data_IF_437879828826
#
_entry.id   IF_437879828826
#
_cell.length_a   1.000
_cell.length_b   1.000
_cell.length_c   1.000
_cell.angle_alpha   90.00
_cell.angle_beta   90.00
_cell.angle_gamma   90.00
#
_symmetry.space_group_name_H-M   'P 1'
#
loop_
_entity.id
_entity.type
_entity.pdbx_description
1 polymer ?
#
# COMPACT_ATOMS: atom_id res chain seq x y z
N UNK A 1 -8.44 31.65 -13.43
CA UNK A 1 -9.66 30.06 -13.79
C UNK A 1 -10.32 29.12 -12.33
N UNK A 2 -11.17 29.56 -12.50
CA UNK A 2 -12.28 28.93 -11.12
C UNK A 2 -12.44 27.45 -10.90
N UNK A 3 -12.51 27.16 -12.02
CA UNK A 3 -12.57 25.66 -11.95
C UNK A 3 -11.27 25.00 -11.33
N UNK A 4 -10.22 25.38 -12.12
CA UNK A 4 -8.71 24.48 -11.35
C UNK A 4 -8.61 24.88 -10.04
N UNK A 5 -9.06 26.12 -9.23
CA UNK A 5 -8.64 26.31 -7.81
C UNK A 5 -9.08 25.25 -6.80
N UNK A 6 -10.91 25.62 -7.64
CA UNK A 6 -11.95 24.59 -7.02
C UNK A 6 -11.31 22.96 -6.73
N UNK A 7 -10.72 22.32 -8.37
CA UNK A 7 -10.32 21.49 -8.26
C UNK A 7 -9.58 20.76 -7.28
N UNK A 8 -8.41 21.85 -7.31
CA UNK A 8 -7.31 21.82 -6.29
C UNK A 8 -7.73 22.10 -4.96
N UNK A 9 -8.82 23.01 -4.30
CA UNK A 9 -9.32 22.90 -3.34
C UNK A 9 -9.77 21.54 -2.33
N UNK A 10 -10.26 20.27 -3.74
CA UNK A 10 -11.14 19.39 -3.35
C UNK A 10 -9.67 18.47 -3.21
N UNK A 11 -9.03 18.43 -3.73
CA UNK A 11 -7.72 17.55 -3.95
C UNK A 11 -6.82 17.87 -2.71
N UNK A 12 -6.78 18.49 -1.68
CA UNK A 12 -6.33 19.12 -1.28
C UNK A 12 -6.91 19.18 -0.08
N UNK A 13 -8.04 18.97 -0.17
CA UNK A 13 -9.05 19.03 1.41
C UNK A 13 -8.93 17.51 2.07
N UNK A 14 -8.81 17.88 3.29
CA UNK A 14 -8.40 17.06 4.66
C UNK A 14 -9.59 17.27 6.00
N UNK A 15 -10.45 16.62 6.21
CA UNK A 15 -11.09 16.53 7.50
C UNK A 15 -10.55 16.93 8.48
N UNK A 16 -10.78 17.34 9.34
CA UNK A 16 -10.37 18.46 10.37
C UNK A 16 -9.32 16.76 11.22
N UNK A 17 -10.01 15.76 11.82
CA UNK A 17 -9.59 14.56 12.06
C UNK A 17 -8.15 14.06 11.63
N UNK A 18 -8.14 13.96 10.00
CA UNK A 18 -6.94 13.64 9.56
C UNK A 18 -5.68 14.43 9.18
N UNK A 19 -5.79 16.03 9.72
CA UNK A 19 -4.85 17.51 9.93
C UNK A 19 -3.80 16.54 10.55
N UNK A 20 -2.57 16.62 10.10
CA UNK A 20 -1.02 16.33 10.80
C UNK A 20 -0.43 17.67 11.30
N UNK A 21 0.22 17.07 12.25
CA UNK A 21 1.14 18.11 12.84
C UNK A 21 2.18 18.33 11.45
N UNK A 22 3.15 19.28 11.79
CA UNK A 22 4.45 19.41 10.69
C UNK A 22 5.04 17.81 11.02
N UNK A 23 4.83 17.31 9.62
CA UNK A 23 5.50 16.28 9.25
C UNK A 23 6.36 16.12 8.21
N UNK A 24 7.49 15.68 8.17
CA UNK A 24 8.26 15.50 6.72
C UNK A 24 7.76 15.25 5.75
N UNK A 25 7.97 16.02 4.73
CA UNK A 25 7.33 16.10 3.56
C UNK A 25 6.24 14.72 3.15
N UNK A 26 7.42 13.43 3.01
CA UNK A 26 7.29 12.25 2.25
C UNK A 26 6.09 11.49 3.72
N UNK A 27 5.83 12.00 4.28
CA UNK A 27 4.70 11.52 6.32
C UNK A 27 3.83 12.25 5.50
N UNK A 28 3.47 13.34 5.52
CA UNK A 28 3.07 15.31 5.97
C UNK A 28 1.96 14.58 4.59
N UNK A 29 0.61 14.49 4.42
CA UNK A 29 -0.39 14.32 3.43
C UNK A 29 -0.20 15.33 2.63
N UNK A 30 0.45 15.56 1.59
CA UNK A 30 -0.14 16.81 0.82
C UNK A 30 -1.10 16.85 -0.15
N UNK A 31 -1.49 15.53 -0.56
CA UNK A 31 -2.43 15.29 -1.06
C UNK A 31 -4.17 14.99 -0.25
N UNK A 32 -5.52 15.45 0.18
CA UNK A 32 -6.12 14.73 0.68
C UNK A 32 -6.78 13.64 -0.17
N UNK A 33 -7.95 12.51 0.79
CA UNK A 33 -8.41 11.69 0.55
C UNK A 33 -8.75 11.71 -1.20
N UNK A 34 -9.77 12.59 -1.37
CA UNK A 34 -10.29 12.82 -2.78
C UNK A 34 -9.60 13.04 -3.80
N UNK A 35 -7.95 13.69 -3.33
CA UNK A 35 -6.95 13.32 -4.46
C UNK A 35 -6.57 11.86 -4.50
N UNK A 36 -6.66 11.25 -3.35
CA UNK A 36 -5.90 9.94 -3.21
C UNK A 36 -6.67 9.05 -4.33
N UNK A 37 -7.67 9.54 -3.83
CA UNK A 37 -8.96 8.86 -4.85
C UNK A 37 -8.58 8.73 -6.18
N UNK A 38 -8.59 10.12 -6.81
CA UNK A 38 -8.18 10.41 -8.24
C UNK A 38 -7.17 9.99 -8.49
N UNK A 39 -6.25 10.21 -7.78
CA UNK A 39 -4.69 9.35 -8.30
C UNK A 39 -4.84 7.52 -8.33
N UNK A 40 -5.85 6.90 -7.22
CA UNK A 40 -5.81 5.56 -7.62
C UNK A 40 -6.79 5.58 -9.07
N UNK A 41 -7.99 5.86 -9.56
CA UNK A 41 -8.24 6.40 -10.41
C UNK A 41 -7.48 6.30 -11.78
N UNK A 42 -7.10 6.96 -11.59
CA UNK A 42 -5.97 7.65 -12.92
C UNK A 42 -4.78 6.38 -12.86
N UNK A 43 -4.35 5.75 -11.68
CA UNK A 43 -3.57 4.66 -11.96
C UNK A 43 -4.12 3.18 -12.44
N UNK A 44 -5.27 3.23 -11.99
CA UNK A 44 -6.15 2.20 -12.45
C UNK A 44 -6.12 2.01 -13.96
N UNK A 45 -7.06 3.86 -14.47
CA UNK A 45 -7.18 3.64 -15.67
C UNK A 45 -6.01 3.57 -17.03
N UNK A 46 -5.00 4.17 -16.02
CA UNK A 46 -3.70 3.70 -17.05
C UNK A 46 -3.10 2.27 -17.08
N UNK A 47 -3.47 1.61 -16.56
CA UNK A 47 -2.75 0.10 -16.00
C UNK A 47 -4.10 -0.93 -16.89
N UNK A 48 -5.05 -0.52 -17.08
CA UNK A 48 -6.01 -0.76 -17.81
C UNK A 48 -5.95 -0.42 -19.33
N UNK A 49 -5.36 0.83 -19.67
CA UNK A 49 -4.73 1.09 -21.21
C UNK A 49 -4.09 0.14 -21.14
N UNK A 50 -2.78 0.36 -20.67
CA UNK A 50 -1.46 -0.69 -21.01
C UNK A 50 -2.00 -1.94 -21.39
N UNK A 51 -2.62 -2.93 -20.39
CA UNK A 51 -3.75 -4.06 -20.57
C UNK A 51 -4.26 -4.10 -21.93
N UNK A 52 -4.89 -3.33 -22.62
CA UNK A 52 -6.14 -3.09 -23.71
C UNK A 52 -4.90 -3.24 -25.10
N UNK A 53 -3.49 -2.33 -24.91
CA UNK A 53 -2.92 -2.27 -26.10
C UNK A 53 -1.84 -3.27 -25.48
N UNK A 54 -1.84 -3.90 -24.81
CA UNK A 54 -0.94 -5.54 -24.57
C UNK A 54 -1.90 -6.56 -25.27
N UNK A 55 -3.02 -6.80 -25.14
CA UNK A 55 -3.86 -7.41 -25.53
C UNK A 55 -4.29 -7.23 -27.30
N UNK A 56 -4.27 -5.83 -27.65
CA UNK A 56 -4.31 -5.47 -29.34
C UNK A 56 -2.83 -6.17 -29.81
N UNK A 57 -1.66 -6.11 -29.16
CA UNK A 57 -0.68 -6.24 -30.02
C UNK A 57 -0.37 -7.93 -30.03
N UNK A 58 -0.88 -8.52 -28.85
CA UNK A 58 -0.72 -9.79 -28.67
C UNK A 58 -1.89 -10.67 -29.57
N UNK A 59 -3.09 -10.25 -29.82
CA UNK A 59 -3.93 -9.92 -31.23
C UNK A 59 -3.27 -10.29 -32.39
N UNK A 60 -2.68 -8.92 -33.12
CA UNK A 60 -2.06 -8.89 -34.04
C UNK A 60 -1.05 -9.61 -34.38
N UNK A 61 -0.41 -10.50 -33.13
CA UNK A 61 0.80 -11.22 -33.45
C UNK A 61 0.06 -12.44 -33.52
N UNK A 62 -0.77 -12.77 -33.57
CA UNK A 62 -1.66 -14.03 -33.94
C UNK A 62 -1.76 -14.92 -32.76
N UNK A 63 -1.24 -14.60 -30.84
CA UNK A 63 -1.77 -14.82 -30.09
C UNK A 63 -2.88 -14.92 -29.37
N UNK A 64 -3.60 -15.72 -30.35
CA UNK A 64 -5.08 -15.28 -29.57
C UNK A 64 -5.94 -14.30 -29.75
N UNK A 65 -7.21 -14.52 -29.32
CA UNK A 65 -8.31 -13.25 -29.65
C UNK A 65 -8.33 -12.21 -28.41
N UNK A 66 -8.25 -10.94 -28.75
CA UNK A 66 -8.59 -9.31 -27.94
C UNK A 66 -9.03 -9.41 -26.71
N UNK A 67 -10.44 -10.30 -26.95
CA UNK A 67 -11.27 -10.52 -26.12
C UNK A 67 -10.87 -11.87 -25.17
N UNK A 68 -10.72 -12.94 -25.07
CA UNK A 68 -10.24 -13.65 -24.64
C UNK A 68 -8.84 -13.43 -23.27
N UNK A 69 -8.24 -12.97 -24.13
CA UNK A 69 -6.73 -12.40 -23.31
C UNK A 69 -7.27 -11.02 -22.56
N UNK A 70 -8.00 -10.18 -22.99
CA UNK A 70 -8.42 -9.21 -22.02
C UNK A 70 -9.12 -9.83 -20.61
N UNK A 71 -10.32 -10.61 -21.14
CA UNK A 71 -11.00 -11.36 -20.12
C UNK A 71 -10.42 -12.21 -19.25
N UNK A 72 -9.35 -12.59 -19.28
CA UNK A 72 -8.36 -13.48 -18.97
C UNK A 72 -7.33 -12.76 -17.88
N UNK A 73 -6.71 -11.48 -18.43
CA UNK A 73 -5.82 -10.83 -17.90
C UNK A 73 -5.91 -9.19 -17.52
N UNK A 74 -7.10 -8.91 -17.50
CA UNK A 74 -7.17 -7.51 -17.22
C UNK A 74 -7.40 -8.12 -15.27
N UNK A 75 -8.05 -9.10 -15.11
CA UNK A 75 -8.69 -8.95 -13.61
C UNK A 75 -7.33 -9.44 -12.62
N UNK A 76 -6.25 -9.89 -12.85
CA UNK A 76 -4.83 -9.65 -12.63
C UNK A 76 -3.90 -8.35 -12.73
N UNK A 77 -4.40 -7.79 -13.76
CA UNK A 77 -3.81 -6.59 -14.03
C UNK A 77 -4.54 -5.66 -13.07
N UNK A 78 -6.02 -5.51 -13.01
CA UNK A 78 -6.41 -4.66 -11.60
C UNK A 78 -5.95 -4.54 -9.92
N UNK A 79 -4.92 -5.78 -9.95
CA UNK A 79 -4.64 -6.53 -8.23
C UNK A 79 -2.80 -5.40 -8.40
N UNK A 80 -2.19 -4.83 -9.40
CA UNK A 80 -1.28 -4.10 -9.63
C UNK A 80 -1.45 -2.73 -9.09
N UNK A 81 -1.86 -2.26 -8.83
CA UNK A 81 -2.66 -0.52 -8.16
C UNK A 81 -2.35 -1.04 -6.93
N UNK A 82 -2.62 -2.00 -5.83
CA UNK A 82 -2.34 -2.32 -4.43
C UNK A 82 -1.27 -2.37 -4.09
N UNK A 83 -0.67 -3.26 -4.87
CA UNK A 83 0.88 -3.90 -4.81
C UNK A 83 1.90 -2.65 -4.95
N UNK A 84 0.99 -1.83 -6.08
CA UNK A 84 2.12 -0.50 -6.31
C UNK A 84 2.42 0.55 -5.31
N UNK A 85 0.58 0.65 -4.50
CA UNK A 85 0.97 1.33 -3.67
C UNK A 85 1.68 1.20 -2.30
N UNK A 86 1.58 -0.20 -1.74
CA UNK A 86 2.26 -0.40 -0.35
C UNK A 86 4.22 -0.40 -1.02
N UNK A 87 4.70 -0.47 -2.43
CA UNK A 87 5.91 -0.36 -2.78
C UNK A 87 6.64 1.51 -2.42
N UNK A 88 5.52 1.77 -2.89
CA UNK A 88 5.28 3.48 -2.66
C UNK A 88 5.38 3.91 -1.40
N UNK A 89 4.12 3.58 -0.31
CA UNK A 89 4.48 3.53 0.86
C UNK A 89 6.06 3.14 1.79
N UNK A 90 6.30 2.37 0.88
CA UNK A 90 7.96 2.13 1.79
C UNK A 90 8.71 2.70 1.53
N UNK A 91 8.66 4.22 0.62
CA UNK A 91 9.60 4.60 0.92
C UNK A 91 10.00 5.71 1.99
N UNK A 92 9.60 5.65 2.53
CA UNK A 92 9.33 6.99 3.82
C UNK A 92 10.64 6.31 4.70
N UNK A 93 11.05 5.67 4.70
CA UNK A 93 11.96 4.96 6.05
C UNK A 93 13.51 5.18 4.93
N UNK A 94 13.46 5.32 3.63
CA UNK A 94 14.53 5.32 2.34
C UNK A 94 14.60 6.69 2.29
N UNK A 95 13.76 7.50 2.93
CA UNK A 95 13.75 9.48 2.96
C UNK A 95 14.08 10.23 4.17
N UNK A 96 14.16 9.43 5.01
CA UNK A 96 14.46 9.03 6.00
C UNK A 96 15.91 10.71 6.66
N UNK A 97 16.48 10.76 5.52
CA UNK A 97 17.55 12.09 5.57
C UNK A 97 17.33 13.51 6.54
N UNK A 98 15.85 13.59 5.94
CA UNK A 98 15.30 15.15 6.94
C UNK A 98 14.75 14.94 8.44
N UNK A 99 14.90 13.88 8.53
CA UNK A 99 14.58 13.77 9.71
C UNK A 99 14.93 14.32 11.32
N UNK A 100 16.37 14.32 11.27
CA UNK A 100 17.48 15.16 12.54
C UNK A 100 16.92 16.50 12.44
N UNK A 101 16.67 17.40 10.98
CA UNK A 101 16.01 18.76 11.33
C UNK A 101 14.58 18.82 12.24
N UNK A 102 13.41 17.77 11.29
CA UNK A 102 12.55 17.94 12.02
C UNK A 102 12.42 17.82 13.68
N UNK A 103 13.34 16.77 13.71
CA UNK A 103 13.69 16.89 15.83
C UNK A 103 14.02 17.51 16.12
N UNK A 104 15.30 18.34 15.41
CA UNK A 104 15.99 19.12 16.28
C UNK A 104 15.24 20.59 16.17
N UNK A 105 13.38 20.62 16.00
CA UNK A 105 12.40 21.73 16.14
C UNK A 105 11.92 21.23 17.90
N UNK A 106 12.20 20.35 18.38
CA UNK A 106 11.80 20.33 20.17
C UNK A 106 10.51 20.06 20.24
N UNK A 107 10.21 19.75 19.12
CA UNK A 107 8.37 19.48 19.39
C UNK A 107 8.04 17.96 19.80
N UNK A 108 8.69 16.86 19.88
CA UNK A 108 8.51 15.83 20.21
C UNK A 108 9.19 15.31 21.18
N UNK A 109 9.95 16.13 22.46
CA UNK A 109 9.94 16.09 23.55
C UNK A 109 11.22 14.35 23.97
N UNK A 110 11.29 14.06 22.96
CA UNK A 110 12.15 13.13 23.17
C UNK A 110 12.21 12.25 21.77
N UNK A 111 13.15 10.94 21.72
CA UNK A 111 13.64 10.28 20.41
C UNK A 111 12.53 8.99 20.47
N UNK A 112 12.05 8.84 21.13
CA UNK A 112 11.09 7.85 21.49
C UNK A 112 9.34 7.99 20.86
N UNK A 113 9.48 9.61 21.29
CA UNK A 113 8.13 10.23 21.29
C UNK A 113 8.34 10.62 19.38
N UNK A 114 9.23 10.78 18.86
CA UNK A 114 9.21 11.40 17.88
C UNK A 114 9.13 10.32 16.73
N UNK A 115 9.93 9.17 16.80
CA UNK A 115 9.66 7.72 15.90
C UNK A 115 8.40 7.28 16.28
N UNK A 116 7.78 7.35 17.18
CA UNK A 116 6.34 6.49 17.20
C UNK A 116 5.50 7.64 16.53
N UNK A 117 5.69 9.24 16.77
CA UNK A 117 4.91 9.90 15.44
C UNK A 117 4.78 9.59 14.15
N UNK A 118 6.12 9.59 13.71
CA UNK A 118 6.41 9.21 12.80
C UNK A 118 5.57 7.77 12.35
N UNK A 119 6.23 6.53 13.13
CA UNK A 119 5.05 5.38 12.41
C UNK A 119 3.47 5.46 12.83
N UNK A 120 3.46 6.01 13.72
CA UNK A 120 1.99 6.70 13.76
C UNK A 120 1.65 7.47 12.53
N UNK A 121 1.82 8.32 11.91
CA UNK A 121 1.63 9.00 10.72
C UNK A 121 1.40 8.37 9.37
N UNK A 122 2.58 7.35 9.83
CA UNK A 122 2.36 6.09 8.49
C UNK A 122 1.59 5.14 8.58
N UNK A 123 1.16 4.90 9.81
CA UNK A 123 0.08 3.88 10.04
C UNK A 123 -1.14 4.57 8.98
N UNK A 124 -1.80 5.57 9.75
CA UNK A 124 -2.74 6.75 9.31
C UNK A 124 -2.49 6.39 7.77
N UNK A 125 -1.71 6.74 6.69
CA UNK A 125 -1.51 6.92 5.71
C UNK A 125 -1.50 5.49 5.13
N UNK A 126 -1.10 4.55 5.57
CA UNK A 126 -1.27 2.75 5.31
C UNK A 126 -2.79 2.41 5.71
N UNK A 127 -3.61 3.09 6.49
CA UNK A 127 -4.91 2.63 6.28
C UNK A 127 -5.89 3.36 5.47
N UNK A 128 -5.53 4.56 5.16
CA UNK A 128 -6.29 5.59 4.38
C UNK A 128 -6.20 5.23 3.11
N UNK A 129 -4.43 4.97 2.68
CA UNK A 129 -4.82 4.73 1.78
C UNK A 129 -4.88 3.20 1.01
N UNK A 130 -5.11 1.87 2.01
CA UNK A 130 -5.40 0.61 1.88
C UNK A 130 -7.05 0.70 1.71
N UNK A 131 -7.78 1.79 2.29
CA UNK A 131 -9.19 1.62 1.90
C UNK A 131 -9.52 1.94 0.97
N UNK A 132 -8.55 2.92 0.25
CA UNK A 132 -9.10 4.10 -1.17
C UNK A 132 -8.54 2.41 -1.75
N UNK A 133 -7.41 2.09 -1.58
CA UNK A 133 -7.28 1.56 -2.72
C UNK A 133 -7.98 -0.42 -2.86
N UNK A 134 -8.10 -1.29 -1.70
CA UNK A 134 -9.13 -2.08 -1.48
C UNK A 134 -10.42 -1.76 -2.29
N UNK A 135 -11.01 -0.32 -1.98
CA UNK A 135 -12.27 -0.13 -2.46
C UNK A 135 -12.24 -0.23 -4.07
N UNK A 136 -11.36 0.64 -4.55
CA UNK A 136 -11.44 0.72 -5.52
C UNK A 136 -10.93 -0.36 -6.54
N UNK A 137 -10.16 -1.19 -6.26
CA UNK A 137 -10.06 -2.54 -6.62
C UNK A 137 -11.36 -3.31 -6.61
N UNK A 138 -12.36 -3.61 -4.92
CA UNK A 138 -13.85 -4.63 -5.17
C UNK A 138 -14.15 -3.87 -6.61
N UNK A 139 -14.41 -2.20 -6.72
CA UNK A 139 -15.51 -1.56 -7.90
C UNK A 139 -15.05 -1.90 -8.67
N UNK A 140 -13.96 -2.30 -9.42
CA UNK A 140 -13.52 -2.61 -10.78
C UNK A 140 -13.49 -4.16 -10.81
N UNK A 141 -13.34 -4.86 -9.89
CA UNK A 141 -13.78 -6.55 -9.77
C UNK A 141 -15.15 -6.68 -10.11
N UNK A 142 -16.08 -5.94 -9.40
CA UNK A 142 -17.43 -5.72 -9.58
C UNK A 142 -17.75 -5.56 -11.29
N UNK A 143 -17.22 -4.33 -11.70
CA UNK A 143 -17.79 -3.90 -12.90
C UNK A 143 -17.11 -4.80 -13.99
N UNK A 144 -16.20 -5.73 -13.91
CA UNK A 144 -15.61 -6.97 -14.70
C UNK A 144 -16.54 -7.87 -14.69
N UNK A 145 -17.61 -8.28 -13.44
CA UNK A 145 -18.31 -9.40 -13.04
C UNK A 145 -17.48 -10.43 -12.50
N UNK A 146 -16.11 -10.39 -11.99
CA UNK A 146 -15.44 -11.43 -11.49
C UNK A 146 -15.71 -11.42 -10.14
N UNK A 147 -16.16 -11.12 -9.31
CA UNK A 147 -16.53 -11.39 -8.18
C UNK A 147 -16.85 -12.57 -7.93
N UNK A 148 -16.07 -13.70 -6.75
CA UNK A 148 -16.05 -15.25 -6.73
C UNK A 148 -17.61 -15.72 -6.64
N UNK A 149 -18.52 -15.76 -7.15
CA UNK A 149 -19.75 -16.68 -7.15
C UNK A 149 -19.63 -17.85 -6.51
N UNK A 150 -18.93 -18.58 -6.61
CA UNK A 150 -19.28 -19.95 -6.71
C UNK A 150 -17.36 -21.03 -6.17
N UNK A 151 -17.35 -20.41 -4.88
CA UNK A 151 -15.45 -21.25 -4.30
C UNK A 151 -16.33 -21.77 -3.55
N UNK A 152 -15.22 -23.38 -3.48
CA UNK A 152 -15.76 -24.08 -2.18
C UNK A 152 -15.62 -23.37 -0.47
N UNK A 153 -15.22 -22.16 -0.73
CA UNK A 153 -15.18 -21.86 0.83
C UNK A 153 -16.08 -20.23 0.44
N UNK A 154 -17.11 -20.40 1.23
CA UNK A 154 -18.46 -19.30 1.01
C UNK A 154 -17.62 -17.94 1.73
N UNK A 155 -16.62 -17.35 0.78
CA UNK A 155 -16.08 -16.08 0.94
C UNK A 155 -16.84 -15.46 -0.01
N UNK A 156 -17.73 -14.03 0.92
CA UNK A 156 -18.23 -13.27 0.36
C UNK A 156 -17.56 -12.01 0.27
N UNK A 157 -17.98 -11.24 -0.54
CA UNK A 157 -16.79 -9.85 -1.06
C UNK A 157 -16.38 -8.89 -0.33
N UNK A 158 -17.72 -8.98 0.92
CA UNK A 158 -16.43 -7.99 2.21
C UNK A 158 -15.69 -8.75 2.79
N UNK A 159 -15.98 -10.25 2.67
CA UNK A 159 -14.69 -11.10 3.50
C UNK A 159 -13.23 -10.78 2.89
N UNK A 160 -13.18 -10.85 1.53
CA UNK A 160 -12.31 -11.22 0.23
C UNK A 160 -11.67 -9.18 0.49
N UNK A 161 -12.24 -8.43 0.51
CA UNK A 161 -12.18 -6.91 0.98
C UNK A 161 -11.39 -6.93 2.32
N UNK A 162 -11.47 -7.46 3.41
CA UNK A 162 -11.13 -7.26 4.49
C UNK A 162 -9.79 -8.10 4.51
N UNK A 163 -9.94 -9.29 3.93
CA UNK A 163 -8.94 -10.21 3.90
C UNK A 163 -7.81 -9.31 3.30
N UNK A 164 -7.98 -9.00 1.90
CA UNK A 164 -6.89 -7.84 1.35
C UNK A 164 -6.59 -6.15 2.03
N UNK A 165 -7.46 -5.85 2.83
CA UNK A 165 -6.71 -4.75 3.52
C UNK A 165 -5.75 -5.22 4.34
N UNK A 166 -6.44 -6.61 4.92
CA UNK A 166 -5.56 -6.78 6.13
C UNK A 166 -3.92 -7.10 5.39
N UNK A 167 -4.35 -8.09 4.39
CA UNK A 167 -3.15 -7.98 4.07
C UNK A 167 -2.35 -7.48 3.65
N UNK A 168 -2.79 -5.76 2.95
CA UNK A 168 -2.23 -4.83 2.39
C UNK A 168 -1.48 -3.95 3.75
N UNK A 169 -2.47 -4.31 5.10
CA UNK A 169 -1.88 -3.17 6.08
C UNK A 169 -0.27 -3.83 6.66
N UNK A 170 -0.29 -5.49 6.15
CA UNK A 170 0.47 -5.93 6.74
C UNK A 170 1.59 -5.50 6.21
N UNK A 171 1.90 -6.05 4.76
CA UNK A 171 2.59 -5.84 3.81
C UNK A 171 3.13 -4.40 3.60
N UNK A 172 2.77 -3.30 3.95
CA UNK A 172 3.03 -2.10 4.15
C UNK A 172 3.78 -1.92 5.54
N UNK A 173 4.29 -2.90 6.03
CA UNK A 173 5.11 -2.86 7.40
C UNK A 173 6.33 -3.33 7.04
N UNK A 174 6.54 -4.53 5.76
CA UNK A 174 7.60 -4.65 5.47
C UNK A 174 8.87 -4.45 5.20
N UNK A 175 8.73 -3.07 3.93
CA UNK A 175 9.82 -1.97 4.92
C UNK A 175 10.75 -1.57 6.05
N UNK A 176 9.77 -2.08 6.86
CA UNK A 176 10.49 -1.71 8.17
C UNK A 176 11.14 -3.03 8.65
N UNK A 177 11.24 -4.39 8.17
CA UNK A 177 11.59 -5.33 8.69
C UNK A 177 13.08 -5.53 8.83
N UNK A 178 13.71 -4.90 8.31
CA UNK A 178 15.24 -4.71 8.63
C UNK A 178 15.51 -3.76 9.63
N UNK A 179 14.79 -3.09 10.43
CA UNK A 179 15.28 -2.58 11.44
C UNK A 179 15.32 -3.79 12.67
N UNK A 180 14.21 -5.05 12.61
CA UNK A 180 15.05 -5.80 13.49
C UNK A 180 16.00 -6.50 13.40
N UNK A 181 16.68 -6.43 12.65
CA UNK A 181 18.25 -6.29 13.03
C UNK A 181 18.94 -5.74 12.82
N UNK A 182 19.58 -5.18 13.63
CA UNK A 182 20.59 -3.89 13.59
C UNK A 182 21.53 -3.86 12.38
N UNK A 183 22.07 -4.78 12.12
CA UNK A 183 23.37 -5.18 11.04
C UNK A 183 22.44 -4.87 9.59
N UNK A 184 21.46 -4.78 9.48
CA UNK A 184 20.86 -4.97 7.77
C UNK A 184 20.50 -3.87 7.43
N UNK A 185 20.56 -2.63 8.67
CA UNK A 185 19.14 -1.49 8.19
C UNK A 185 19.72 -0.82 6.99
N UNK A 186 20.60 -1.17 6.27
CA UNK A 186 21.19 -0.53 5.23
C UNK A 186 19.76 -0.27 3.62
N UNK A 187 19.75 1.20 2.84
CA UNK A 187 18.62 1.41 1.67
C UNK A 187 18.34 0.35 1.22
N UNK A 188 19.49 -0.43 0.76
CA UNK A 188 19.30 -1.53 -0.04
C UNK A 188 18.07 -2.66 0.38
N UNK A 189 18.15 -2.78 1.57
CA UNK A 189 17.59 -4.00 2.44
C UNK A 189 16.18 -3.46 2.65
N UNK A 190 15.89 -2.07 2.82
CA UNK A 190 14.69 -1.64 2.78
C UNK A 190 13.93 -2.00 1.71
N UNK A 191 14.77 -1.89 0.26
CA UNK A 191 14.03 -1.63 -0.49
C UNK A 191 13.82 -2.99 -1.20
N UNK A 192 14.64 -4.22 -0.90
CA UNK A 192 14.20 -5.76 -1.55
C UNK A 192 13.05 -5.95 -0.25
N UNK A 193 12.89 -5.44 0.84
CA UNK A 193 12.06 -5.63 1.63
C UNK A 193 10.63 -5.55 1.17
N UNK A 194 10.43 -4.26 0.55
CA UNK A 194 9.07 -3.50 -0.09
C UNK A 194 9.09 -4.14 -1.42
N UNK A 195 9.76 -4.88 -2.35
CA UNK A 195 9.94 -5.88 -3.22
C UNK A 195 9.40 -6.68 -2.46
N UNK A 196 9.90 -7.30 -1.32
CA UNK A 196 8.91 -8.73 -1.06
C UNK A 196 7.71 -8.37 -0.88
N UNK A 197 7.31 -7.21 -0.34
CA UNK A 197 5.71 -6.68 -0.18
C UNK A 197 4.94 -6.64 -1.29
N UNK A 198 5.40 -6.18 -2.34
CA UNK A 198 4.99 -5.58 -3.84
C UNK A 198 4.68 -7.27 -3.98
N UNK A 199 5.74 -8.43 -4.41
CA UNK A 199 5.16 -9.52 -4.85
C UNK A 199 4.29 -10.63 -3.65
N UNK A 200 4.65 -9.86 -2.64
CA UNK A 200 3.38 -10.98 -1.31
C UNK A 200 2.25 -10.54 -1.39
N UNK A 201 2.02 -8.91 -2.33
CA UNK A 201 0.39 -8.73 -2.26
C UNK A 201 -0.07 -9.37 -3.70
N UNK A 202 0.66 -9.12 -4.99
CA UNK A 202 0.85 -9.38 -6.28
C UNK A 202 0.18 -10.82 -6.56
N UNK A 203 0.90 -11.86 -5.64
CA UNK A 203 0.69 -13.19 -6.00
C UNK A 203 -0.07 -14.15 -4.70
N UNK A 204 -0.30 -13.45 -3.52
CA UNK A 204 -0.80 -13.72 -2.59
C UNK A 204 -1.69 -13.57 -1.98
N UNK A 205 -2.81 -12.31 -2.79
CA UNK A 205 -3.76 -11.12 -2.24
C UNK A 205 -5.07 -12.42 -2.46
N UNK A 206 -5.94 -12.49 -1.60
CA UNK A 206 -6.89 -13.18 -1.50
C UNK A 206 -7.91 -13.47 -2.78
N UNK A 207 -8.04 -12.48 -3.99
CA UNK A 207 -8.37 -12.19 -5.34
C UNK A 207 -7.71 -13.23 -6.04
N UNK A 208 -6.25 -13.45 -5.97
CA UNK A 208 -5.64 -14.23 -6.80
C UNK A 208 -5.69 -15.57 -6.10
N UNK A 209 -5.82 -15.83 -4.98
CA UNK A 209 -5.41 -17.42 -4.46
C UNK A 209 -6.90 -17.59 -4.40
N UNK A 210 -8.07 -17.24 -4.41
CA UNK A 210 -9.55 -17.52 -4.92
C UNK A 210 -9.71 -17.81 -5.89
N UNK A 211 -8.88 -17.01 -7.01
CA UNK A 211 -9.16 -17.77 -8.73
C UNK A 211 -8.49 -18.74 -8.73
N UNK A 212 -7.24 -18.97 -8.15
CA UNK A 212 -6.65 -20.40 -8.32
C UNK A 212 -7.14 -21.48 -7.71
N UNK A 213 -8.08 -21.47 -6.96
CA UNK A 213 -8.51 -22.58 -5.97
C UNK A 213 -7.85 -22.69 -4.75
N UNK A 214 -7.44 -21.76 -4.37
CA UNK A 214 -6.57 -21.63 -3.55
C UNK A 214 -6.86 -20.97 -2.22
N UNK A 215 -8.48 -20.24 -1.92
CA UNK A 215 -9.03 -19.63 -1.29
C UNK A 215 -8.35 -19.83 0.33
N UNK A 216 -8.67 -20.77 0.92
CA UNK A 216 -8.06 -21.24 2.15
C UNK A 216 -6.38 -21.05 2.25
N UNK A 217 -5.75 -20.99 1.49
CA UNK A 217 -4.14 -20.63 1.59
C UNK A 217 -4.08 -19.18 1.49
N UNK A 218 -5.07 -18.37 0.73
CA UNK A 218 -5.04 -17.00 0.56
C UNK A 218 -5.29 -16.72 1.92
N UNK A 219 -6.36 -16.98 2.34
CA UNK A 219 -7.13 -16.56 4.00
C UNK A 219 -5.64 -16.85 4.74
N UNK A 220 -5.03 -18.02 5.25
CA UNK A 220 -3.78 -18.37 6.04
C UNK A 220 -2.94 -17.25 5.70
N UNK A 221 -2.54 -16.61 4.89
CA UNK A 221 -1.34 -15.84 3.96
C UNK A 221 -1.68 -14.87 4.68
N UNK A 222 -3.16 -14.00 4.32
CA UNK A 222 -3.19 -12.53 4.51
C UNK A 222 -3.45 -12.58 6.22
N UNK A 223 -3.82 -13.42 6.61
CA UNK A 223 -3.59 -13.39 8.27
C UNK A 223 -2.55 -13.17 8.34
N UNK A 224 -1.87 -13.98 7.82
CA UNK A 224 -0.04 -14.22 8.32
C UNK A 224 1.00 -12.99 8.19
N UNK A 225 0.46 -12.62 6.95
CA UNK A 225 1.34 -11.36 6.98
C UNK A 225 1.08 -10.27 7.71
N UNK A 226 -0.69 -10.12 7.96
CA UNK A 226 -1.37 -8.85 8.85
C UNK A 226 -0.44 -8.98 9.97
N UNK A 227 -0.92 -10.46 10.70
CA UNK A 227 0.56 -10.52 12.04
C UNK A 227 1.45 -10.41 12.18
N UNK A 228 2.03 -10.64 11.07
CA UNK A 228 3.79 -10.22 10.86
C UNK A 228 3.82 -9.09 10.95
N UNK A 229 3.45 -7.90 10.20
CA UNK A 229 3.37 -6.78 10.08
C UNK A 229 3.09 -5.93 11.11
N UNK A 230 2.29 -6.37 12.14
CA UNK A 230 1.82 -5.84 13.24
C UNK A 230 2.94 -6.17 13.97
N UNK A 231 3.73 -7.13 14.08
CA UNK A 231 4.54 -7.60 15.20
C UNK A 231 5.65 -7.07 14.91
N UNK A 232 6.07 -6.44 13.09
CA UNK A 232 6.97 -5.62 13.00
C UNK A 232 7.23 -4.18 13.36
N UNK A 233 5.08 -3.64 13.10
CA UNK A 233 4.90 -2.88 13.21
C UNK A 233 5.26 -1.99 15.15
N UNK A 234 4.84 -3.23 15.63
CA UNK A 234 5.50 -2.92 17.06
C UNK A 234 6.33 -2.99 17.36
N UNK A 235 7.81 -3.83 16.97
CA UNK A 235 9.15 -3.51 17.46
C UNK A 235 9.67 -2.17 16.89
N UNK A 236 9.68 -2.37 15.47
CA UNK A 236 10.57 -1.00 14.87
C UNK A 236 10.82 0.56 15.11
N UNK A 237 9.62 0.83 15.72
CA UNK A 237 9.84 2.42 16.53
C UNK A 237 10.73 1.88 17.87
N UNK A 238 10.54 1.11 17.95
CA UNK A 238 11.60 1.37 19.38
C UNK A 238 13.02 0.78 19.01
N UNK A 239 13.72 -0.02 17.85
CA UNK A 239 14.60 -0.08 17.11
C UNK A 239 15.21 0.58 16.32
N UNK A 240 14.64 1.66 15.93
CA UNK A 240 14.69 2.55 14.75
C UNK A 240 15.16 4.16 15.65
N UNK A 241 14.36 4.14 16.99
CA UNK A 241 15.14 5.18 18.14
C UNK A 241 16.35 5.25 18.29
N UNK A 242 16.76 3.83 18.47
CA UNK A 242 17.94 3.47 18.90
C UNK A 242 19.59 3.61 17.53
N UNK A 243 18.53 3.62 16.74
CA UNK A 243 19.97 2.93 14.98
C UNK A 243 20.03 4.70 14.99
N UNK A 244 18.83 5.35 14.56
CA UNK A 244 19.21 6.89 14.30
C UNK A 244 19.94 7.68 14.96
N UNK A 245 19.95 7.81 16.32
CA UNK A 245 20.95 8.02 17.55
C UNK A 245 21.30 7.74 18.87
N UNK A 246 22.46 7.01 18.20
CA UNK A 246 23.06 5.56 19.45
C UNK A 246 24.02 6.76 20.49
N UNK A 247 23.71 8.11 20.73
CA UNK A 247 25.00 8.93 21.54
C UNK A 247 24.16 9.70 22.47
N UNK A 248 22.94 9.75 22.43
CA UNK A 248 21.94 10.63 23.78
C UNK A 248 21.57 9.44 24.33
N UNK A 249 22.15 9.79 26.04
CA UNK A 249 21.23 8.83 26.67
C UNK A 249 20.35 9.38 27.47
N UNK A 250 19.00 9.58 27.04
CA UNK A 250 17.79 9.06 27.79
C UNK A 250 17.46 7.84 28.15
#
# INVERSE_FOLDING_TARGET
>A
GGLGAALHAVMVWQPAFLRQAALPPILARQIGPAGMLAGFMAMFLFLLLFDVLACWGAALLGHGRFVTNFRDGAPSVMLAPLSMTVMGLGGWLTARGDWPYFFMTGRYGGRRAFVRAMFRAYRVNVLLAGAIAVGVTLLFQAALGELPQRQNVPMNVPMLGGLTFLMFVGAAHFGALPLLWRAIGGKGAIVACNVLAYMTLNLGNPFTMARAGLAATGVGLALGVFAAGMVIAWIAPAQLARMDWPLDTE
#
